data_IF_763457776143
#
_entry.id   IF_763457776143
#
_cell.length_a   1.000
_cell.length_b   1.000
_cell.length_c   1.000
_cell.angle_alpha   90.00
_cell.angle_beta   90.00
_cell.angle_gamma   90.00
#
_symmetry.space_group_name_H-M   'P 1'
#
loop_
_entity.id
_entity.type
_entity.pdbx_description
1 polymer ?
#
# COMPACT_ATOMS: atom_id res chain seq x y z
N UNK A 1 52.82 82.30 -37.99
CA UNK A 1 52.00 81.12 -38.22
C UNK A 1 51.52 82.04 -36.43
N UNK A 2 49.85 81.61 -36.19
CA UNK A 2 49.65 82.72 -35.29
C UNK A 2 49.45 82.51 -33.93
N UNK A 3 50.14 83.18 -33.23
CA UNK A 3 49.36 84.12 -31.99
C UNK A 3 48.35 83.69 -30.97
N UNK A 4 49.10 83.34 -29.82
CA UNK A 4 48.19 84.21 -28.53
C UNK A 4 47.08 83.18 -27.55
N UNK A 5 48.11 83.61 -26.23
CA UNK A 5 47.38 83.32 -24.64
C UNK A 5 46.71 82.15 -24.43
N UNK A 6 47.19 82.50 -22.75
CA UNK A 6 47.02 82.10 -21.06
C UNK A 6 45.31 82.34 -20.88
N UNK A 7 44.93 82.48 -19.37
CA UNK A 7 44.82 81.19 -18.46
C UNK A 7 43.44 81.16 -18.28
N UNK A 8 43.21 79.73 -16.80
CA UNK A 8 41.98 79.61 -15.77
C UNK A 8 40.66 79.90 -15.87
N UNK A 9 39.79 79.09 -15.68
CA UNK A 9 38.58 78.90 -14.56
C UNK A 9 37.33 79.52 -15.74
N UNK A 10 36.39 78.58 -14.98
CA UNK A 10 34.61 78.30 -14.77
C UNK A 10 33.79 78.89 -16.11
N UNK A 11 32.51 78.42 -15.74
CA UNK A 11 31.31 78.37 -14.76
C UNK A 11 30.19 78.01 -15.41
N UNK A 12 29.62 76.92 -14.54
CA UNK A 12 27.76 77.01 -14.77
C UNK A 12 28.11 76.14 -15.95
N UNK A 13 26.76 74.65 -15.89
CA UNK A 13 25.04 75.17 -15.44
C UNK A 13 24.49 73.60 -15.16
N UNK A 14 23.54 73.47 -14.13
CA UNK A 14 22.47 72.50 -14.08
C UNK A 14 21.68 72.14 -15.12
N UNK A 15 20.93 71.05 -15.24
CA UNK A 15 19.90 70.87 -14.20
C UNK A 15 19.35 69.69 -13.59
N UNK A 16 18.75 69.26 -12.46
CA UNK A 16 17.93 68.47 -12.63
C UNK A 16 16.61 67.64 -13.39
N UNK A 17 16.32 66.76 -13.13
CA UNK A 17 15.54 65.60 -12.89
C UNK A 17 15.06 64.17 -12.30
N UNK A 18 14.14 63.87 -11.42
CA UNK A 18 13.79 62.50 -11.19
C UNK A 18 14.61 61.28 -11.05
N UNK A 19 14.66 61.32 -9.51
CA UNK A 19 14.90 59.85 -9.10
C UNK A 19 13.24 59.74 -8.93
N UNK A 20 12.90 58.74 -9.66
CA UNK A 20 11.54 57.96 -9.65
C UNK A 20 11.74 56.78 -8.64
N UNK A 21 11.30 56.64 -7.14
CA UNK A 21 11.13 56.05 -6.60
C UNK A 21 10.29 54.44 -7.75
N UNK A 22 11.91 53.36 -7.39
CA UNK A 22 11.09 52.44 -8.09
C UNK A 22 11.32 51.70 -6.62
N UNK A 23 9.95 51.47 -6.29
CA UNK A 23 9.55 50.67 -5.51
C UNK A 23 9.55 49.30 -5.41
N UNK A 24 10.64 48.32 -5.07
CA UNK A 24 10.48 46.99 -5.44
C UNK A 24 8.95 46.57 -4.83
N UNK A 25 8.93 45.76 -5.95
CA UNK A 25 7.17 45.20 -5.20
C UNK A 25 7.64 44.13 -4.70
N UNK A 26 6.84 44.00 -3.48
CA UNK A 26 6.39 43.34 -2.73
C UNK A 26 6.45 41.89 -3.47
N UNK A 27 7.38 41.03 -2.80
CA UNK A 27 7.10 39.47 -3.49
C UNK A 27 5.94 38.86 -3.45
N UNK A 28 5.04 38.47 -4.44
CA UNK A 28 3.99 37.85 -4.53
C UNK A 28 3.91 36.86 -3.48
N UNK A 29 2.79 36.69 -3.19
CA UNK A 29 1.89 35.63 -2.03
C UNK A 29 2.87 33.86 -2.04
N UNK A 30 3.38 33.81 -1.33
CA UNK A 30 4.02 32.50 -1.09
C UNK A 30 4.43 31.88 0.50
N UNK A 31 5.24 32.46 0.35
CA UNK A 31 6.13 31.82 1.46
C UNK A 31 7.52 32.57 1.76
N UNK A 32 7.60 33.57 2.81
CA UNK A 32 8.79 34.77 3.36
C UNK A 32 9.65 33.94 4.17
N UNK A 33 11.54 34.39 3.76
CA UNK A 33 12.41 33.38 3.83
C UNK A 33 12.85 33.96 5.36
N UNK A 34 12.06 35.32 5.65
CA UNK A 34 11.84 35.11 7.79
C UNK A 34 10.71 34.43 7.94
N UNK A 35 9.96 33.62 6.93
CA UNK A 35 8.82 32.95 7.70
C UNK A 35 9.22 31.43 7.91
N UNK A 36 10.38 31.01 6.67
CA UNK A 36 10.92 29.50 6.79
C UNK A 36 12.18 29.84 7.74
N UNK A 37 12.27 30.38 8.18
CA UNK A 37 13.79 30.65 9.42
C UNK A 37 13.17 30.42 10.63
N UNK A 38 12.10 31.55 10.99
CA UNK A 38 11.11 31.43 12.40
C UNK A 38 11.20 29.88 12.21
N UNK A 39 10.40 29.05 11.05
CA UNK A 39 9.33 27.42 11.10
C UNK A 39 10.85 26.50 11.88
N UNK A 40 12.30 27.06 11.26
CA UNK A 40 13.58 26.56 11.32
C UNK A 40 13.97 26.51 12.39
N UNK A 41 13.65 27.65 13.27
CA UNK A 41 14.19 27.93 15.07
C UNK A 41 13.18 26.99 15.75
N UNK A 42 11.29 26.69 15.55
CA UNK A 42 10.83 26.73 16.27
C UNK A 42 11.07 25.03 16.76
N UNK A 43 10.64 24.97 18.22
CA UNK A 43 10.51 23.28 18.61
C UNK A 43 9.33 22.79 18.02
N UNK A 44 9.02 21.46 18.17
CA UNK A 44 8.07 20.14 18.06
C UNK A 44 6.44 21.49 17.93
N UNK A 45 5.95 21.79 17.73
CA UNK A 45 4.49 22.12 17.89
C UNK A 45 3.51 20.51 18.81
N UNK A 46 4.00 20.65 20.04
CA UNK A 46 2.72 19.83 20.74
C UNK A 46 1.57 19.70 20.70
N UNK A 47 0.76 20.83 20.26
CA UNK A 47 -0.54 21.18 19.88
C UNK A 47 -0.95 20.63 18.70
N UNK A 48 -0.16 20.47 17.81
CA UNK A 48 -0.17 19.27 16.23
C UNK A 48 0.10 17.91 16.36
N UNK A 49 -0.80 16.87 15.71
CA UNK A 49 -0.33 15.91 15.74
C UNK A 49 0.94 16.12 14.66
N UNK A 50 1.92 15.25 14.69
CA UNK A 50 3.10 14.81 13.65
C UNK A 50 2.41 13.90 12.39
N UNK A 51 2.68 14.15 10.85
CA UNK A 51 2.40 13.48 9.67
C UNK A 51 2.87 12.05 9.89
N UNK A 52 1.97 11.01 9.98
CA UNK A 52 1.99 9.47 9.93
C UNK A 52 2.54 9.42 8.97
N UNK A 53 3.99 8.39 8.76
CA UNK A 53 4.71 7.78 7.62
C UNK A 53 3.59 6.68 7.20
N UNK A 54 3.14 6.80 5.62
CA UNK A 54 1.83 5.87 4.81
C UNK A 54 1.96 4.59 5.18
N UNK A 55 3.19 3.88 5.49
CA UNK A 55 4.07 2.90 6.10
C UNK A 55 3.99 2.38 7.69
N UNK A 56 2.89 3.58 8.61
CA UNK A 56 3.08 3.67 9.98
C UNK A 56 1.82 2.72 10.23
N UNK A 57 2.24 1.62 11.24
CA UNK A 57 1.33 0.64 10.88
C UNK A 57 -0.38 1.15 11.59
N UNK A 58 -0.97 0.25 11.63
CA UNK A 58 -2.42 0.82 11.59
C UNK A 58 -2.64 1.25 13.01
N UNK A 59 -3.32 2.47 13.17
CA UNK A 59 -3.30 2.85 14.58
C UNK A 59 -4.27 2.27 15.43
N UNK A 60 -3.93 1.99 16.97
CA UNK A 60 -4.17 1.44 17.98
C UNK A 60 -5.85 0.64 17.67
N UNK A 61 -6.78 1.78 17.11
CA UNK A 61 -8.04 1.17 16.68
C UNK A 61 -8.38 0.35 15.86
N UNK A 62 -7.13 0.34 14.89
CA UNK A 62 -7.64 -0.33 13.39
C UNK A 62 -6.85 -1.73 13.86
N UNK A 63 -5.51 -1.74 15.00
CA UNK A 63 -4.96 -3.20 15.29
C UNK A 63 -6.09 -3.69 16.09
N UNK A 64 -7.13 -3.31 16.89
CA UNK A 64 -7.96 -3.52 17.92
C UNK A 64 -8.96 -4.49 17.02
N UNK A 65 -9.84 -3.85 16.01
CA UNK A 65 -10.31 -4.24 15.17
C UNK A 65 -9.51 -5.55 13.97
N UNK A 66 -8.68 -5.83 14.04
CA UNK A 66 -8.27 -7.16 12.77
C UNK A 66 -8.03 -7.90 13.51
N UNK A 67 -7.77 -7.60 15.28
CA UNK A 67 -7.34 -8.68 16.14
C UNK A 67 -9.05 -9.23 16.43
N UNK A 68 -10.13 -8.36 16.84
CA UNK A 68 -11.22 -9.08 17.02
C UNK A 68 -11.73 -9.77 15.71
N UNK A 69 -11.63 -9.19 14.61
CA UNK A 69 -11.74 -9.99 13.47
C UNK A 69 -11.33 -11.05 13.07
N UNK A 70 -9.89 -11.05 13.49
CA UNK A 70 -8.87 -12.96 13.71
C UNK A 70 -9.35 -13.63 14.27
N UNK A 71 -9.96 -13.07 15.46
CA UNK A 71 -10.41 -14.00 16.82
C UNK A 71 -12.05 -14.30 16.09
N UNK A 72 -12.45 -14.02 15.82
CA UNK A 72 -13.78 -13.99 14.74
C UNK A 72 -13.83 -15.11 13.74
N UNK A 73 -13.05 -14.57 12.88
CA UNK A 73 -12.60 -16.08 12.07
C UNK A 73 -12.41 -16.94 12.56
N UNK A 74 -11.51 -16.98 13.42
CA UNK A 74 -10.83 -18.41 14.04
C UNK A 74 -11.86 -19.00 14.79
N UNK A 75 -13.16 -18.34 15.27
CA UNK A 75 -14.06 -19.19 15.97
C UNK A 75 -15.23 -19.91 15.15
N UNK A 76 -15.39 -19.88 13.80
CA UNK A 76 -16.12 -19.70 13.09
C UNK A 76 -15.29 -20.69 11.61
N UNK A 77 -14.31 -20.89 11.90
CA UNK A 77 -13.25 -21.52 11.06
C UNK A 77 -12.66 -23.19 11.94
N UNK A 78 -13.63 -24.03 11.47
CA UNK A 78 -13.01 -25.85 11.43
C UNK A 78 -12.78 -26.26 10.27
N UNK A 79 -12.44 -27.39 10.34
CA UNK A 79 -12.56 -28.58 9.42
C UNK A 79 -13.78 -28.93 8.38
N UNK A 80 -15.37 -29.23 9.12
CA UNK A 80 -16.15 -29.20 8.55
C UNK A 80 -16.49 -27.89 8.00
N UNK A 81 -16.54 -26.53 8.44
CA UNK A 81 -16.81 -25.48 7.86
C UNK A 81 -15.90 -25.10 6.61
N UNK A 82 -14.47 -25.95 6.34
CA UNK A 82 -13.55 -26.12 5.46
C UNK A 82 -14.33 -26.87 4.11
N UNK A 83 -14.93 -28.13 4.68
CA UNK A 83 -15.41 -29.30 3.96
C UNK A 83 -16.68 -28.79 3.46
N UNK A 84 -17.59 -27.51 4.04
CA UNK A 84 -18.75 -27.42 3.88
C UNK A 84 -18.82 -26.47 2.38
N UNK A 85 -17.58 -25.18 2.48
CA UNK A 85 -16.65 -24.78 1.97
C UNK A 85 -16.48 -25.41 0.36
N UNK A 86 -15.98 -26.25 0.50
CA UNK A 86 -15.54 -27.34 -0.54
C UNK A 86 -16.73 -27.63 -1.25
N UNK A 87 -17.68 -28.34 -0.69
CA UNK A 87 -18.74 -29.14 -0.85
C UNK A 87 -19.86 -28.09 -1.78
N UNK A 88 -20.21 -26.99 -1.15
CA UNK A 88 -20.72 -25.60 -2.03
C UNK A 88 -20.49 -24.58 -2.22
N UNK A 89 -19.16 -24.45 -3.17
CA UNK A 89 -18.47 -23.72 -3.17
C UNK A 89 -19.29 -22.20 -3.94
N UNK A 90 -19.90 -22.04 -4.24
CA UNK A 90 -21.05 -21.13 -5.01
C UNK A 90 -22.29 -20.56 -4.04
N UNK A 91 -21.71 -21.38 -2.89
CA UNK A 91 -23.20 -21.21 -1.89
C UNK A 91 -22.48 -19.35 -1.19
N UNK A 92 -23.95 -18.41 -0.90
CA UNK A 92 -23.60 -17.05 -0.38
C UNK A 92 -22.69 -17.27 0.84
N UNK A 93 -22.72 -18.49 1.79
CA UNK A 93 -22.36 -18.66 3.17
C UNK A 93 -20.50 -18.61 2.84
N UNK A 94 -20.36 -19.77 1.66
CA UNK A 94 -19.10 -20.07 1.51
C UNK A 94 -18.03 -18.86 1.01
N UNK A 95 -19.21 -18.29 -0.35
CA UNK A 95 -18.32 -17.13 -0.85
C UNK A 95 -17.81 -16.07 0.37
N UNK A 96 -19.26 -15.49 1.20
CA UNK A 96 -18.73 -14.57 2.01
C UNK A 96 -17.45 -15.24 2.89
N UNK A 97 -17.60 -15.66 3.64
CA UNK A 97 -16.69 -16.80 4.25
C UNK A 97 -15.10 -16.48 3.80
N UNK A 98 -14.98 -16.90 2.33
CA UNK A 98 -13.73 -16.74 1.71
C UNK A 98 -13.37 -15.29 1.51
N UNK A 99 -14.13 -14.26 1.20
CA UNK A 99 -13.98 -13.06 1.02
C UNK A 99 -13.53 -12.60 2.28
N UNK A 100 -13.69 -12.97 3.61
CA UNK A 100 -13.46 -12.51 4.70
C UNK A 100 -12.25 -13.16 4.99
N UNK A 101 -11.93 -14.29 4.56
CA UNK A 101 -10.22 -14.80 5.05
C UNK A 101 -9.34 -14.09 4.35
N UNK A 102 -9.99 -13.43 2.67
CA UNK A 102 -9.04 -12.44 1.51
C UNK A 102 -8.38 -11.84 2.03
N UNK A 103 -9.48 -11.01 2.91
CA UNK A 103 -9.85 -9.75 3.23
C UNK A 103 -8.87 -9.68 4.45
N UNK A 104 -8.74 -10.31 5.11
CA UNK A 104 -8.38 -10.40 6.84
C UNK A 104 -6.52 -10.82 6.45
N UNK A 105 -6.49 -12.10 5.82
CA UNK A 105 -4.96 -12.76 5.58
C UNK A 105 -4.67 -12.35 4.73
N UNK A 106 -3.52 -10.87 4.22
CA UNK A 106 -3.32 -10.34 3.25
C UNK A 106 -2.23 -10.58 4.29
N UNK A 107 -0.66 -10.37 3.51
CA UNK A 107 0.39 -9.58 4.40
C UNK A 107 0.79 -8.97 4.71
N UNK A 108 -0.33 -7.79 4.64
CA UNK A 108 0.17 -6.45 5.85
C UNK A 108 -0.69 -6.55 7.15
N UNK A 109 -1.60 -7.33 7.05
CA UNK A 109 -2.88 -7.83 8.25
C UNK A 109 -1.78 -8.54 8.82
N UNK A 110 -1.06 -9.75 8.09
CA UNK A 110 -0.58 -10.92 8.98
C UNK A 110 0.67 -9.84 9.60
N UNK A 111 1.37 -9.18 9.09
CA UNK A 111 2.55 -8.23 9.69
C UNK A 111 2.18 -6.97 10.87
N UNK A 112 0.66 -6.72 10.69
CA UNK A 112 0.31 -6.15 11.41
C UNK A 112 -0.03 -6.81 12.92
N UNK A 113 -1.03 -7.85 12.15
CA UNK A 113 -0.89 -8.47 13.83
C UNK A 113 0.06 -9.14 14.82
N UNK A 114 1.19 -9.58 13.69
CA UNK A 114 2.03 -10.35 14.79
C UNK A 114 3.14 -9.14 15.05
N UNK A 115 3.25 -7.36 14.84
CA UNK A 115 3.79 -7.00 15.57
C UNK A 115 2.78 -5.82 16.23
N UNK A 116 1.98 -6.67 16.85
CA UNK A 116 1.11 -5.47 17.86
C UNK A 116 1.34 -6.42 19.13
N UNK A 117 1.12 -5.30 20.26
CA UNK A 117 0.60 -5.63 21.77
C UNK A 117 0.87 -7.29 21.78
N UNK A 118 -0.42 -7.65 21.72
CA UNK A 118 -0.63 -9.43 21.36
C UNK A 118 -0.31 -10.22 20.56
N UNK A 119 0.67 -9.77 20.17
CA UNK A 119 1.70 -11.04 18.58
C UNK A 119 1.20 -12.34 19.31
N UNK A 120 1.76 -12.47 20.53
CA UNK A 120 1.69 -14.17 20.42
C UNK A 120 0.18 -14.77 20.18
N UNK A 121 -0.55 -14.15 20.74
CA UNK A 121 -2.08 -14.63 20.74
C UNK A 121 -2.30 -15.09 19.47
N UNK A 122 -2.51 -13.64 18.49
CA UNK A 122 -2.85 -13.73 17.31
C UNK A 122 -1.68 -15.07 16.54
N UNK A 123 -0.29 -14.96 16.93
CA UNK A 123 0.62 -16.03 16.58
C UNK A 123 -0.07 -17.29 16.62
N UNK A 124 -0.69 -17.23 17.64
CA UNK A 124 -1.53 -18.79 17.76
C UNK A 124 -2.76 -19.11 17.00
N UNK A 125 -3.56 -17.73 17.10
CA UNK A 125 -4.71 -17.93 15.68
C UNK A 125 -4.37 -18.14 14.47
N UNK A 126 -3.69 -17.78 13.82
CA UNK A 126 -2.83 -17.56 12.76
C UNK A 126 -1.96 -18.96 12.25
N UNK A 127 -1.34 -19.71 13.29
CA UNK A 127 -0.74 -20.92 12.97
C UNK A 127 -1.75 -21.99 13.20
N UNK A 128 -3.17 -21.79 13.95
CA UNK A 128 -4.36 -22.93 13.73
C UNK A 128 -4.65 -22.73 12.46
N UNK A 129 -5.28 -21.54 11.93
CA UNK A 129 -5.63 -21.16 10.34
C UNK A 129 -4.45 -21.99 9.50
N UNK A 130 -3.63 -21.60 9.52
CA UNK A 130 -2.73 -22.50 8.50
C UNK A 130 -2.13 -23.77 8.76
N UNK A 131 -2.30 -24.34 9.97
CA UNK A 131 -2.50 -25.91 10.06
C UNK A 131 -4.15 -26.49 9.52
N UNK A 132 -4.76 -25.66 9.92
CA UNK A 132 -6.24 -26.63 9.09
C UNK A 132 -5.86 -25.96 7.49
N UNK A 133 -5.30 -25.11 6.47
CA UNK A 133 -5.33 -24.87 5.32
C UNK A 133 -4.33 -25.38 4.87
N UNK A 134 -3.18 -26.20 5.46
CA UNK A 134 -2.48 -26.92 5.23
C UNK A 134 -2.26 -27.77 3.99
N UNK A 135 -1.67 -27.87 3.25
CA UNK A 135 -1.82 -29.43 1.99
C UNK A 135 -2.73 -30.33 2.55
N UNK A 136 -1.69 -31.33 3.61
CA UNK A 136 -2.06 -32.61 4.46
C UNK A 136 -3.84 -32.04 4.81
N UNK A 137 -3.86 -31.22 5.32
CA UNK A 137 -5.55 -30.71 6.12
C UNK A 137 -6.98 -30.47 5.09
N UNK A 138 -6.57 -29.89 3.77
CA UNK A 138 -6.99 -29.55 2.83
C UNK A 138 -7.18 -31.00 1.66
N UNK A 139 -6.36 -31.61 1.77
CA UNK A 139 -5.91 -33.46 0.94
C UNK A 139 -7.03 -33.82 1.68
N UNK A 140 -7.16 -34.28 2.86
CA UNK A 140 -7.82 -34.89 3.64
C UNK A 140 -9.38 -34.29 3.86
N UNK A 141 -9.33 -33.50 2.90
CA UNK A 141 -10.96 -32.82 3.12
C UNK A 141 -11.33 -33.29 1.75
N UNK A 142 -10.53 -33.06 0.77
CA UNK A 142 -10.59 -33.03 -0.78
C UNK A 142 -10.83 -34.85 -0.77
N UNK A 143 -10.28 -35.50 -0.96
CA UNK A 143 -10.26 -37.08 -0.95
C UNK A 143 -11.56 -37.80 -0.99
N UNK A 144 -12.06 -37.56 0.02
CA UNK A 144 -13.32 -38.11 0.14
C UNK A 144 -14.98 -37.58 -1.20
N UNK A 145 -14.26 -36.18 -1.11
CA UNK A 145 -15.34 -35.10 -2.40
C UNK A 145 -14.83 -35.51 -3.89
N UNK A 146 -13.42 -35.79 -3.45
CA UNK A 146 -13.22 -36.10 -5.52
C UNK A 146 -13.30 -37.49 -5.62
N UNK A 147 -13.14 -38.23 -4.49
CA UNK A 147 -13.73 -39.82 -4.98
C UNK A 147 -15.29 -39.76 -5.32
N UNK A 148 -16.20 -39.29 -4.50
CA UNK A 148 -17.50 -39.22 -4.59
C UNK A 148 -17.57 -38.69 -6.32
N UNK A 149 -17.37 -37.03 -6.39
CA UNK A 149 -17.30 -37.03 -7.91
C UNK A 149 -16.98 -38.01 -9.11
N UNK A 150 -16.23 -38.87 -8.46
CA UNK A 150 -15.11 -39.44 -9.46
C UNK A 150 -16.47 -41.20 -9.84
N UNK A 151 -16.72 -41.48 -8.34
CA UNK A 151 -17.98 -42.28 -8.60
C UNK A 151 -19.22 -41.67 -9.35
N UNK A 152 -19.22 -40.83 -9.25
CA UNK A 152 -20.81 -40.25 -9.54
C UNK A 152 -20.37 -39.73 -11.50
N UNK A 153 -19.37 -39.62 -11.86
CA UNK A 153 -19.14 -39.58 -13.59
C UNK A 153 -18.72 -40.97 -13.72
N UNK A 154 -18.49 -41.88 -12.78
CA UNK A 154 -18.95 -43.48 -13.81
C UNK A 154 -20.00 -43.50 -13.70
N UNK A 155 -20.78 -43.54 -12.55
CA UNK A 155 -22.20 -43.99 -12.45
C UNK A 155 -22.63 -43.50 -13.73
N UNK A 156 -22.72 -42.14 -13.98
CA UNK A 156 -23.10 -41.65 -15.38
C UNK A 156 -22.73 -41.84 -17.06
N UNK A 157 -21.47 -42.72 -17.07
CA UNK A 157 -20.96 -43.18 -17.78
C UNK A 157 -21.71 -44.55 -18.18
N UNK A 158 -21.42 -44.95 -17.01
CA UNK A 158 -22.23 -46.40 -16.85
C UNK A 158 -23.53 -46.72 -17.76
N UNK A 159 -24.40 -45.32 -16.66
CA UNK A 159 -25.90 -45.51 -17.23
C UNK A 159 -26.03 -44.99 -18.62
N UNK A 160 -25.22 -44.06 -19.22
CA UNK A 160 -25.21 -43.69 -20.42
C UNK A 160 -24.65 -44.79 -21.60
N UNK A 161 -24.03 -45.80 -21.29
CA UNK A 161 -23.52 -46.62 -21.83
C UNK A 161 -24.40 -47.55 -22.16
N UNK A 162 -24.93 -48.03 -21.10
CA UNK A 162 -26.37 -49.14 -21.03
C UNK A 162 -27.46 -48.69 -21.64
N UNK A 163 -27.69 -47.49 -21.81
CA UNK A 163 -29.16 -47.04 -22.35
C UNK A 163 -28.83 -47.14 -23.71
N UNK A 164 -27.39 -46.75 -24.10
CA UNK A 164 -27.02 -46.41 -25.71
C UNK A 164 -27.37 -48.40 -25.63
N UNK A 165 -26.59 -48.88 -25.34
CA UNK A 165 -26.63 -50.43 -25.61
C UNK A 165 -28.20 -51.08 -25.64
N UNK A 166 -28.87 -50.78 -24.98
CA UNK A 166 -30.02 -51.27 -24.87
C UNK A 166 -30.95 -50.69 -26.07
N UNK A 167 -30.55 -49.35 -26.66
CA UNK A 167 -31.29 -48.86 -27.82
C UNK A 167 -31.16 -49.45 -28.87
N UNK A 168 -29.85 -49.99 -29.17
CA UNK A 168 -28.88 -50.44 -30.00
C UNK A 168 -29.82 -52.13 -29.96
N UNK A 169 -29.83 -52.78 -29.16
CA UNK A 169 -30.46 -54.07 -29.54
C UNK A 169 -32.03 -54.29 -29.61
N UNK A 170 -32.72 -53.04 -29.53
CA UNK A 170 -34.04 -52.97 -29.70
C UNK A 170 -33.97 -52.27 -30.93
N UNK A 171 -33.24 -51.82 -32.10
CA UNK A 171 -32.92 -50.67 -33.26
C UNK A 171 -32.90 -51.79 -34.15
N UNK A 172 -33.71 -51.32 -35.36
CA UNK A 172 -33.50 -51.66 -36.72
C UNK A 172 -32.34 -51.67 -37.40
N UNK A 173 -31.17 -52.40 -37.75
CA UNK A 173 -30.19 -52.36 -38.35
C UNK A 173 -29.55 -51.48 -38.90
N UNK A 174 -30.30 -50.96 -39.78
CA UNK A 174 -30.49 -49.30 -40.46
C UNK A 174 -30.18 -48.21 -39.90
N UNK A 175 -30.69 -48.14 -38.80
CA UNK A 175 -30.59 -47.50 -37.74
C UNK A 175 -29.58 -47.00 -36.31
N UNK A 176 -29.01 -47.82 -36.68
CA UNK A 176 -27.96 -48.19 -35.33
C UNK A 176 -26.71 -47.55 -35.37
N UNK A 177 -26.05 -47.27 -36.48
CA UNK A 177 -24.98 -46.16 -37.17
C UNK A 177 -25.29 -44.58 -36.64
N UNK A 178 -26.15 -44.44 -36.77
CA UNK A 178 -26.57 -42.71 -36.11
C UNK A 178 -26.97 -42.63 -35.12
N UNK A 179 -27.84 -43.33 -34.38
CA UNK A 179 -27.89 -43.35 -32.90
C UNK A 179 -26.09 -43.68 -32.35
N UNK A 180 -25.49 -44.56 -32.69
CA UNK A 180 -23.88 -44.53 -32.37
C UNK A 180 -23.45 -42.71 -32.28
N UNK A 181 -23.63 -42.00 -33.68
CA UNK A 181 -23.27 -40.98 -34.34
C UNK A 181 -23.78 -40.18 -33.31
N UNK A 182 -24.93 -39.80 -32.70
CA UNK A 182 -25.71 -39.09 -32.08
C UNK A 182 -25.05 -38.97 -30.61
N UNK A 183 -25.00 -40.12 -30.28
CA UNK A 183 -24.43 -40.32 -29.15
C UNK A 183 -22.81 -39.77 -28.59
N UNK A 184 -22.30 -40.11 -29.84
CA UNK A 184 -20.94 -39.57 -29.74
C UNK A 184 -20.97 -38.03 -29.74
N UNK A 185 -21.76 -37.65 -30.42
CA UNK A 185 -21.95 -35.92 -30.41
C UNK A 185 -22.83 -35.32 -29.69
N UNK A 186 -23.58 -35.85 -29.07
CA UNK A 186 -24.28 -35.36 -27.48
C UNK A 186 -24.09 -34.83 -26.26
N UNK A 187 -23.54 -33.68 -26.01
CA UNK A 187 -23.30 -33.05 -24.74
C UNK A 187 -23.35 -33.94 -23.92
N UNK A 188 -22.71 -34.08 -23.05
CA UNK A 188 -22.96 -34.59 -21.52
C UNK A 188 -23.39 -33.61 -20.36
N UNK A 189 -24.35 -32.69 -20.22
CA UNK A 189 -24.04 -31.61 -19.16
C UNK A 189 -23.75 -32.14 -18.05
N UNK A 190 -24.06 -33.34 -17.42
CA UNK A 190 -23.79 -33.43 -16.25
C UNK A 190 -22.24 -33.90 -16.19
N UNK A 191 -21.43 -34.48 -17.21
CA UNK A 191 -20.11 -35.08 -17.04
C UNK A 191 -19.36 -33.55 -16.94
N UNK A 192 -19.81 -32.69 -17.56
CA UNK A 192 -19.29 -31.28 -17.82
C UNK A 192 -19.59 -30.42 -16.93
N UNK A 193 -20.98 -30.52 -15.58
CA UNK A 193 -21.37 -30.14 -14.40
C UNK A 193 -20.04 -30.59 -13.31
N UNK A 194 -19.43 -32.00 -13.56
CA UNK A 194 -18.45 -32.56 -12.75
C UNK A 194 -17.15 -31.81 -12.63
N UNK A 195 -16.65 -31.70 -14.40
CA UNK A 195 -15.97 -31.25 -14.71
C UNK A 195 -15.77 -29.84 -14.16
N UNK A 196 -16.05 -29.07 -14.17
CA UNK A 196 -15.92 -27.70 -13.69
C UNK A 196 -16.35 -27.63 -12.14
N UNK A 197 -17.28 -28.24 -11.44
CA UNK A 197 -16.94 -28.94 -10.26
C UNK A 197 -15.51 -29.04 -9.67
N UNK A 198 -14.77 -29.95 -10.52
CA UNK A 198 -13.49 -30.29 -9.94
C UNK A 198 -12.48 -28.89 -9.84
N UNK A 199 -12.82 -28.34 -10.94
CA UNK A 199 -11.95 -27.42 -11.58
C UNK A 199 -11.57 -26.04 -10.62
N UNK A 200 -13.25 -26.21 -10.25
CA UNK A 200 -13.36 -24.79 -9.65
C UNK A 200 -13.11 -25.60 -7.46
N UNK A 201 -13.03 -26.71 -7.41
CA UNK A 201 -12.47 -27.29 -5.95
C UNK A 201 -11.17 -27.26 -6.37
N UNK A 202 -9.93 -27.49 -7.26
CA UNK A 202 -8.63 -27.83 -7.23
C UNK A 202 -8.35 -26.17 -7.15
N UNK A 203 -9.15 -24.82 -7.53
CA UNK A 203 -8.78 -23.85 -7.59
C UNK A 203 -8.66 -23.36 -6.05
N UNK A 204 -9.78 -23.44 -5.47
CA UNK A 204 -10.15 -23.12 -3.99
C UNK A 204 -8.99 -23.81 -3.10
N UNK A 205 -8.69 -25.13 -3.08
CA UNK A 205 -7.95 -25.64 -2.41
C UNK A 205 -6.34 -24.78 -2.47
N UNK A 206 -5.72 -25.01 -3.89
CA UNK A 206 -4.53 -24.19 -4.34
C UNK A 206 -4.78 -22.69 -3.47
N UNK A 207 -6.36 -22.01 -3.47
CA UNK A 207 -5.85 -20.73 -2.75
C UNK A 207 -5.75 -20.61 -1.09
N UNK A 208 -6.51 -21.50 -0.31
CA UNK A 208 -6.51 -22.24 0.98
C UNK A 208 -4.61 -22.45 1.34
N UNK A 209 -4.19 -22.89 0.48
CA UNK A 209 -2.91 -23.46 0.78
C UNK A 209 -1.76 -22.27 0.23
N UNK A 210 -2.26 -21.45 -0.56
CA UNK A 210 -1.35 -20.01 -0.91
C UNK A 210 -1.26 -19.13 0.13
N UNK A 211 -2.71 -19.03 0.90
CA UNK A 211 -3.18 -18.25 2.42
C UNK A 211 -2.00 -19.05 3.38
N UNK A 212 -2.06 -20.85 3.58
CA UNK A 212 -1.59 -21.25 4.28
C UNK A 212 0.21 -20.75 4.82
N UNK A 213 0.47 -21.30 3.15
CA UNK A 213 2.57 -20.49 2.89
C UNK A 213 2.26 -19.03 2.62
N UNK A 214 1.69 -17.99 2.94
CA UNK A 214 1.49 -16.97 3.45
C UNK A 214 1.79 -16.43 4.88
N UNK A 215 0.58 -17.14 5.55
CA UNK A 215 0.89 -17.02 6.89
C UNK A 215 1.94 -17.46 7.69
N UNK A 216 2.71 -18.81 7.16
CA UNK A 216 3.87 -19.52 7.51
C UNK A 216 5.03 -18.72 7.02
N UNK A 217 5.01 -17.81 6.02
CA UNK A 217 6.25 -16.84 5.33
C UNK A 217 6.30 -15.85 6.75
N UNK A 218 5.06 -15.18 6.98
CA UNK A 218 5.31 -14.23 7.71
C UNK A 218 5.36 -14.41 9.43
N UNK A 219 4.84 -15.70 9.78
CA UNK A 219 5.39 -15.76 11.21
C UNK A 219 6.95 -16.17 11.62
N UNK A 220 7.28 -17.05 10.69
CA UNK A 220 8.82 -17.55 10.40
C UNK A 220 9.44 -16.25 10.36
N UNK A 221 9.50 -15.10 9.56
CA UNK A 221 10.51 -13.96 9.50
C UNK A 221 10.54 -13.28 10.82
N UNK A 222 9.39 -13.63 11.58
CA UNK A 222 9.47 -12.92 13.26
C UNK A 222 9.92 -13.90 14.09
N UNK A 223 10.05 -15.34 13.95
CA UNK A 223 10.69 -16.38 14.95
C UNK A 223 12.23 -15.95 14.79
N UNK A 224 12.60 -15.78 13.69
CA UNK A 224 14.40 -15.42 13.69
C UNK A 224 14.74 -14.14 14.38
N UNK A 225 14.01 -13.18 14.28
CA UNK A 225 14.15 -12.17 14.66
C UNK A 225 14.30 -11.80 16.27
N UNK A 226 13.16 -13.13 17.02
CA UNK A 226 12.78 -12.92 18.40
C UNK A 226 14.31 -13.87 19.05
N UNK A 227 14.76 -14.12 18.78
CA UNK A 227 16.22 -14.77 19.04
C UNK A 227 16.98 -14.38 19.91
N UNK A 228 17.61 -13.21 19.51
CA UNK A 228 18.68 -12.09 19.95
C UNK A 228 18.60 -11.24 20.87
N UNK A 229 17.38 -10.53 21.29
CA UNK A 229 17.16 -9.46 22.30
C UNK A 229 16.39 -9.33 23.72
N UNK A 230 16.92 -10.28 24.07
CA UNK A 230 16.01 -10.81 25.68
C UNK A 230 17.04 -10.16 26.69
N UNK A 231 17.93 -9.37 26.55
CA UNK A 231 18.73 -8.53 27.49
C UNK A 231 19.16 -7.30 27.23
N UNK A 232 17.91 -6.56 27.42
CA UNK A 232 17.97 -4.53 27.91
C UNK A 232 16.25 -4.72 28.00
N UNK A 233 16.04 -4.67 29.17
CA UNK A 233 15.21 -4.24 29.78
C UNK A 233 15.91 -2.22 29.84
N UNK A 234 14.76 -1.67 29.18
CA UNK A 234 14.10 -0.21 29.88
C UNK A 234 13.07 0.48 28.98
N UNK A 235 12.72 1.76 29.64
CA UNK A 235 11.66 2.01 28.83
C UNK A 235 11.99 2.78 27.99
N UNK A 236 11.29 2.77 26.61
CA UNK A 236 11.13 3.98 25.99
C UNK A 236 10.62 2.88 24.14
N UNK A 237 9.12 3.43 23.81
CA UNK A 237 8.31 3.14 22.39
C UNK A 237 9.53 2.60 21.30
N UNK A 238 10.07 1.78 20.99
CA UNK A 238 11.03 1.67 19.57
C UNK A 238 10.39 0.63 18.72
N UNK A 239 9.35 1.08 18.21
CA UNK A 239 9.34 0.40 16.51
C UNK A 239 9.61 1.30 15.99
N UNK A 240 9.84 1.93 15.60
CA UNK A 240 10.82 3.13 14.46
C UNK A 240 11.88 2.43 13.55
N UNK A 241 12.82 1.51 14.27
CA UNK A 241 14.69 1.17 13.99
C UNK A 241 14.39 0.76 12.75
N UNK A 242 13.87 -0.11 12.74
CA UNK A 242 13.72 -1.01 11.70
C UNK A 242 13.38 -1.20 10.00
N UNK A 243 12.75 -0.26 9.94
CA UNK A 243 12.05 0.19 8.47
C UNK A 243 12.01 1.48 7.74
N UNK A 244 12.01 1.22 6.71
CA UNK A 244 12.26 3.19 5.96
C UNK A 244 10.92 3.81 5.91
N UNK A 245 10.34 4.74 6.44
CA UNK A 245 9.50 5.38 6.58
C UNK A 245 8.91 5.86 5.32
N UNK A 246 8.09 6.05 4.27
CA UNK A 246 7.52 7.20 3.42
C UNK A 246 6.53 8.05 4.16
N UNK A 247 7.14 9.46 4.33
CA UNK A 247 5.92 10.29 3.97
C UNK A 247 5.63 10.73 2.40
N UNK A 248 4.20 10.81 2.38
CA UNK A 248 3.85 11.37 0.89
C UNK A 248 3.05 12.57 1.01
N UNK A 249 2.94 13.43 0.65
CA UNK A 249 2.71 14.54 0.50
C UNK A 249 1.47 14.41 -1.35
N UNK A 250 0.15 14.34 -1.86
CA UNK A 250 -0.48 14.15 -2.62
C UNK A 250 -0.65 15.66 -3.25
N UNK A 251 -0.73 16.63 -2.48
CA UNK A 251 -0.73 18.33 -3.38
C UNK A 251 -0.20 19.57 -2.59
N UNK A 252 -0.17 20.18 -3.15
CA UNK A 252 0.42 21.67 -2.20
C UNK A 252 -0.59 22.37 -1.33
N UNK A 253 -1.53 22.04 -0.98
CA UNK A 253 -2.33 22.34 -0.39
C UNK A 253 -2.65 21.16 1.13
N UNK A 254 -1.89 20.50 0.76
CA UNK A 254 -2.07 19.39 2.09
C UNK A 254 -1.18 20.06 3.84
N UNK A 255 -0.31 20.90 3.59
CA UNK A 255 0.42 21.44 4.37
C UNK A 255 1.13 22.57 4.01
N UNK A 256 0.46 24.03 4.71
CA UNK A 256 0.51 25.39 4.37
C UNK A 256 1.83 26.08 5.01
N UNK A 257 2.30 27.09 4.95
CA UNK A 257 2.90 27.74 6.10
C UNK A 257 2.18 28.05 7.20
N UNK A 258 0.48 28.24 7.72
CA UNK A 258 0.05 28.70 8.52
C UNK A 258 0.10 27.63 9.49
N UNK A 259 0.01 26.23 8.67
CA UNK A 259 -0.45 25.05 9.22
C UNK A 259 0.55 23.90 8.50
N UNK A 260 1.73 23.96 8.52
CA UNK A 260 2.91 23.45 8.04
C UNK A 260 2.78 21.24 9.03
N UNK A 261 2.97 21.18 8.26
CA UNK A 261 3.00 19.44 8.97
C UNK A 261 4.28 18.96 9.47
N UNK A 262 4.56 18.29 10.35
CA UNK A 262 5.51 18.17 11.52
C UNK A 262 5.73 16.73 11.25
N UNK A 263 7.08 16.25 11.09
CA UNK A 263 7.86 15.05 10.70
C UNK A 263 8.74 14.57 12.07
N UNK A 264 8.74 14.12 13.01
CA UNK A 264 9.57 14.51 14.40
C UNK A 264 10.90 13.26 14.11
N UNK A 265 10.35 12.44 14.14
CA UNK A 265 11.36 10.95 13.66
C UNK A 265 11.88 11.01 12.56
N UNK A 266 12.81 11.50 11.36
CA UNK A 266 12.96 11.19 10.16
C UNK A 266 14.73 10.82 10.53
N UNK A 267 15.08 9.84 9.82
CA UNK A 267 16.08 9.66 9.75
C UNK A 267 16.66 9.41 8.46
N UNK A 268 18.08 10.65 8.57
CA UNK A 268 18.73 10.41 7.00
C UNK A 268 18.85 9.52 6.15
N UNK A 269 19.04 9.46 5.24
CA UNK A 269 19.78 8.08 3.93
C UNK A 269 18.47 7.06 4.34
N UNK A 270 17.47 6.95 5.35
CA UNK A 270 16.51 5.57 5.19
C UNK A 270 15.16 5.78 5.07
N UNK A 271 15.01 7.27 5.64
CA UNK A 271 13.08 7.93 5.16
C UNK A 271 13.08 8.45 4.47
N UNK A 272 11.94 8.06 3.56
CA UNK A 272 11.77 9.41 2.11
C UNK A 272 10.52 10.02 2.75
N UNK A 273 10.91 11.21 1.51
CA UNK A 273 9.66 12.09 1.25
C UNK A 273 9.64 11.67 0.18
N UNK A 274 7.74 11.74 -0.29
CA UNK A 274 7.21 11.29 -1.42
C UNK A 274 6.33 12.13 -1.87
N UNK A 275 6.95 13.18 -2.99
CA UNK A 275 6.59 13.87 -3.40
C UNK A 275 6.13 13.81 -5.19
N UNK A 276 6.21 12.68 -5.72
CA UNK A 276 5.50 12.49 -7.01
C UNK A 276 4.07 12.62 -6.55
N UNK A 277 2.63 12.54 -6.16
CA UNK A 277 2.02 13.37 -5.75
C UNK A 277 1.54 14.56 -6.47
N UNK A 278 2.12 15.39 -5.56
CA UNK A 278 2.85 17.04 -6.17
C UNK A 278 3.05 17.19 -7.52
N UNK A 279 3.88 16.25 -8.33
CA UNK A 279 4.78 16.07 -9.30
C UNK A 279 3.67 15.90 -10.01
N UNK A 280 2.89 15.69 -10.09
CA UNK A 280 1.37 14.71 -10.76
C UNK A 280 0.74 15.57 -11.03
N UNK A 281 -0.20 16.34 -9.63
CA UNK A 281 -1.01 18.06 -8.95
C UNK A 281 -0.04 18.71 -10.33
N UNK A 282 0.73 18.90 -10.42
CA UNK A 282 1.77 20.37 -11.11
C UNK A 282 1.87 19.90 -12.62
N UNK A 283 1.62 18.44 -12.77
CA UNK A 283 1.89 17.86 -14.41
C UNK A 283 3.30 18.42 -14.79
N UNK A 284 4.54 18.01 -13.87
CA UNK A 284 5.53 18.48 -14.37
C UNK A 284 6.86 18.07 -13.53
N UNK A 285 8.05 18.00 -13.47
CA UNK A 285 9.13 17.21 -12.72
C UNK A 285 8.98 18.34 -11.52
N UNK A 286 9.78 18.51 -10.24
CA UNK A 286 10.03 19.02 -9.84
C UNK A 286 11.53 19.39 -9.71
N UNK A 287 12.01 20.79 -9.12
CA UNK A 287 13.32 21.23 -9.35
C UNK A 287 13.75 21.69 -7.94
N UNK A 288 14.98 20.78 -7.17
CA UNK A 288 15.12 21.45 -6.68
C UNK A 288 16.17 22.68 -6.48
N UNK A 289 16.10 23.77 -5.84
CA UNK A 289 16.44 25.04 -6.16
C UNK A 289 17.00 25.83 -4.67
N UNK A 290 18.19 26.78 -4.66
CA UNK A 290 18.74 26.74 -3.46
C UNK A 290 17.79 28.40 -2.87
N UNK A 291 17.09 29.08 -3.82
CA UNK A 291 15.69 30.11 -3.28
C UNK A 291 14.89 30.08 -4.52
N UNK A 292 13.63 29.83 -3.67
CA UNK A 292 12.14 29.99 -4.97
C UNK A 292 12.42 31.39 -5.79
N UNK A 293 12.12 31.22 -6.68
CA UNK A 293 11.69 32.08 -7.62
C UNK A 293 10.28 32.50 -7.98
N UNK A 294 9.34 31.09 -7.19
CA UNK A 294 7.76 31.65 -7.44
C UNK A 294 7.28 30.95 -8.67
N UNK A 295 7.94 30.15 -9.32
CA UNK A 295 7.69 29.31 -10.53
C UNK A 295 7.15 28.02 -10.11
N UNK A 296 6.09 27.57 -10.79
CA UNK A 296 5.64 26.26 -9.71
C UNK A 296 6.47 25.05 -9.93
N UNK A 297 6.57 24.23 -9.36
CA UNK A 297 7.41 22.82 -9.28
C UNK A 297 8.95 23.23 -8.75
N UNK A 298 9.14 24.03 -8.14
CA UNK A 298 10.35 24.55 -7.32
C UNK A 298 9.88 24.20 -5.79
N UNK A 299 11.13 23.13 -5.47
CA UNK A 299 11.44 22.56 -4.10
C UNK A 299 12.91 23.44 -3.69
N UNK A 300 12.15 23.79 -2.79
CA UNK A 300 13.43 24.57 -1.92
C UNK A 300 13.73 23.49 -0.30
N UNK A 301 14.85 22.98 0.28
CA UNK A 301 15.28 21.97 1.20
C UNK A 301 16.58 23.04 2.07
N UNK A 302 15.68 23.92 3.15
CA UNK A 302 16.55 24.32 4.26
C UNK A 302 17.32 23.70 5.40
N UNK A 303 18.12 23.63 5.53
CA UNK A 303 18.16 22.59 7.06
C UNK A 303 19.55 23.33 7.75
N UNK A 304 18.49 23.39 9.61
CA UNK A 304 19.04 24.36 10.56
C UNK A 304 20.03 23.00 11.46
N UNK A 305 21.29 22.95 11.78
CA UNK A 305 22.19 22.53 12.33
C UNK A 305 21.90 22.54 13.85
N UNK A 306 21.44 23.65 14.51
CA UNK A 306 21.48 23.73 15.80
C UNK A 306 20.52 23.22 16.07
N UNK A 307 19.38 23.16 15.59
CA UNK A 307 17.70 22.60 15.73
C UNK A 307 17.65 20.74 14.92
N UNK A 308 18.54 20.42 14.44
CA UNK A 308 18.55 19.55 13.61
C UNK A 308 17.71 19.37 12.99
N UNK A 309 17.02 20.05 12.58
CA UNK A 309 15.60 20.12 11.50
C UNK A 309 15.60 20.70 10.30
N UNK A 310 15.14 20.24 9.39
CA UNK A 310 14.33 20.67 8.06
C UNK A 310 13.62 20.93 7.16
N UNK A 311 13.35 22.23 6.35
CA UNK A 311 11.89 22.52 6.15
C UNK A 311 12.42 22.67 4.65
N UNK A 312 10.96 21.89 4.03
CA UNK A 312 10.66 21.32 2.84
C UNK A 312 9.63 22.66 2.24
N UNK A 313 9.83 22.78 1.23
CA UNK A 313 8.99 23.94 0.40
C UNK A 313 8.90 23.69 -0.98
N UNK A 314 7.24 23.32 -1.10
CA UNK A 314 7.27 23.38 -2.84
C UNK A 314 6.48 24.44 -3.49
N UNK A 315 6.83 25.07 -4.92
CA UNK A 315 5.83 26.23 -5.16
C UNK A 315 4.97 25.70 -5.77
N UNK A 316 3.54 26.09 -6.09
CA UNK A 316 2.60 24.99 -6.08
C UNK A 316 2.38 26.30 -7.56
N UNK A 317 1.23 26.01 -8.39
CA UNK A 317 0.54 26.99 -9.39
C UNK A 317 0.39 28.66 -9.01
N UNK A 318 0.22 29.42 -9.76
CA UNK A 318 -0.10 30.60 -9.21
C UNK A 318 -1.68 30.97 -8.84
N UNK A 319 -1.15 31.44 -7.13
CA UNK A 319 -2.86 31.55 -6.48
C UNK A 319 -2.96 30.26 -5.60
N UNK A 320 -2.13 29.33 -6.14
CA UNK A 320 -2.04 28.27 -4.84
C UNK A 320 -0.97 28.18 -4.01
N UNK A 321 -1.62 27.69 -2.71
CA UNK A 321 -0.73 27.73 -1.42
C UNK A 321 0.69 26.99 -1.59
N UNK A 322 1.71 26.88 -1.51
CA UNK A 322 3.24 26.57 -1.33
C UNK A 322 2.65 25.31 -0.48
N UNK A 323 3.44 24.10 -0.60
CA UNK A 323 3.62 22.87 0.33
C UNK A 323 4.35 23.47 1.14
N UNK A 324 4.54 23.48 2.53
CA UNK A 324 5.69 23.82 3.56
C UNK A 324 5.35 22.48 4.61
N UNK A 325 6.59 21.86 4.60
CA UNK A 325 6.50 20.65 5.98
C UNK A 325 8.12 20.88 6.98
N UNK A 326 7.84 20.66 8.22
CA UNK A 326 9.01 20.90 8.77
C UNK A 326 9.53 19.40 9.12
N UNK A 327 10.35 19.51 9.51
CA UNK A 327 10.92 17.74 9.56
C UNK A 327 12.39 17.93 10.46
N UNK A 328 12.19 16.79 11.98
CA UNK A 328 12.94 16.83 13.11
C UNK A 328 13.91 16.23 12.19
N UNK A 329 15.49 16.22 12.15
CA UNK A 329 16.06 15.18 11.01
C UNK A 329 16.76 16.33 10.05
N UNK A 330 17.80 15.82 9.21
CA UNK A 330 18.70 16.09 8.26
C UNK A 330 18.20 15.57 6.65
N UNK A 331 17.33 16.05 6.36
CA UNK A 331 16.62 15.53 4.62
C UNK A 331 17.83 15.90 3.70
N UNK A 332 18.22 15.04 2.83
CA UNK A 332 18.68 15.48 1.56
C UNK A 332 18.12 15.41 0.32
N UNK A 333 18.59 15.61 -1.04
CA UNK A 333 18.06 15.68 -2.09
C UNK A 333 17.66 14.37 -2.06
N UNK A 334 18.68 13.41 -2.12
CA UNK A 334 18.72 11.72 -1.93
C UNK A 334 17.39 11.05 -1.07
N UNK A 335 16.89 11.89 -0.57
CA UNK A 335 15.92 11.58 0.25
C UNK A 335 14.33 11.81 0.11
N UNK A 336 14.39 12.49 -0.87
CA UNK A 336 13.43 13.22 -1.54
C UNK A 336 12.70 11.94 -3.30
N UNK A 337 11.68 11.59 -2.77
CA UNK A 337 11.03 10.95 -4.50
C UNK A 337 10.41 11.73 -5.00
N UNK A 338 10.43 12.51 -6.42
CA UNK A 338 9.97 13.57 -6.70
C UNK A 338 9.35 12.16 -8.67
#
# INVERSE_FOLDING_TARGET
>A
MSTIQQPWRAHSDAPSNHVKSQTTAPAPAGVSSLALDTLLQSAPNNARAPKDADNSTPGPESHAQLRHELKNLRAHLDRNTVERMMRTPDSKESQTRMQKIDTLLTGDSIKSLLSGPDARACAKDLNAIENLFSEHSIDAVLDPIESEQVESYRKYVDAALFNLKAGLMNAAPGSRFEMVRAFSKREQPALTTIQNYMTDLASKSKHLCDIATLVKKHSEALQYAQADDWERGDQYPTGHEKHPMIYSFSNTGESTLDQPSEIRNFVTGRDKLNLTGISRQLNKPLQSVDRLSGESGEIQLKYSRENNASVLVVSGNRGTPALVAKIFGHVKDKDLVT
#
